data_IF_075542324799
#
_entry.id   IF_075542324799
#
_cell.length_a   1.000
_cell.length_b   1.000
_cell.length_c   1.000
_cell.angle_alpha   90.00
_cell.angle_beta   90.00
_cell.angle_gamma   90.00
#
_symmetry.space_group_name_H-M   'P 1'
#
loop_
_entity.id
_entity.type
_entity.pdbx_description
1 polymer ?
#
# COMPACT_ATOMS: atom_id res chain seq x y z
N UNK A 1 11.59 -13.52 3.84
CA UNK A 1 10.40 -13.06 3.97
C UNK A 1 9.74 -11.96 3.59
N UNK A 2 8.68 -11.54 3.89
CA UNK A 2 8.26 -10.51 3.38
C UNK A 2 9.12 -9.31 3.36
N UNK A 3 8.99 -8.12 2.64
CA UNK A 3 9.75 -6.99 3.08
C UNK A 3 8.53 -6.23 4.01
N UNK A 4 7.12 -6.08 4.02
CA UNK A 4 6.68 -5.32 4.75
C UNK A 4 5.45 -6.09 5.54
N UNK A 5 5.32 -5.58 6.58
CA UNK A 5 4.38 -6.68 7.53
C UNK A 5 3.11 -5.97 7.87
N UNK A 6 1.95 -6.42 8.13
CA UNK A 6 0.81 -5.90 8.70
C UNK A 6 0.93 -4.82 9.88
N UNK A 7 0.34 -3.86 9.59
CA UNK A 7 0.18 -2.46 9.91
C UNK A 7 0.89 -1.52 10.16
N UNK A 8 1.98 -2.15 9.06
CA UNK A 8 3.31 -0.88 8.53
C UNK A 8 2.58 0.08 7.58
N UNK A 9 3.47 1.05 7.50
CA UNK A 9 3.28 2.18 7.00
C UNK A 9 3.80 2.35 5.63
N UNK A 10 3.40 2.62 4.48
CA UNK A 10 4.02 2.52 3.06
C UNK A 10 3.55 3.18 2.36
N UNK A 11 4.73 3.88 1.26
CA UNK A 11 3.98 4.77 0.62
C UNK A 11 4.33 4.61 -1.04
N UNK A 12 3.03 4.59 -1.67
CA UNK A 12 3.23 4.75 -3.10
C UNK A 12 4.12 4.41 -4.31
N UNK A 13 4.66 4.29 -5.14
CA UNK A 13 6.04 4.75 -5.54
C UNK A 13 5.82 5.04 -7.09
N UNK A 14 4.09 5.30 -7.59
CA UNK A 14 4.04 5.12 -8.70
C UNK A 14 2.38 5.68 -8.73
N UNK A 15 1.90 6.93 -9.65
CA UNK A 15 0.40 6.70 -9.91
C UNK A 15 -0.31 6.09 -10.13
N UNK A 16 -1.66 5.71 -9.56
CA UNK A 16 -2.61 4.68 -9.72
C UNK A 16 -3.64 5.19 -10.14
N UNK A 17 -3.97 6.14 -11.64
CA UNK A 17 -4.88 6.82 -11.39
C UNK A 17 -6.38 6.10 -12.07
N UNK A 18 -6.63 4.69 -11.94
CA UNK A 18 -7.98 4.71 -11.57
C UNK A 18 -7.96 4.09 -10.47
N UNK A 19 -7.28 4.47 -9.42
CA UNK A 19 -7.95 4.54 -7.78
C UNK A 19 -7.94 5.85 -7.50
N UNK A 20 -7.67 6.79 -8.24
CA UNK A 20 -7.58 8.05 -7.35
C UNK A 20 -6.24 8.35 -6.86
N UNK A 21 -4.98 7.46 -6.48
CA UNK A 21 -3.75 7.85 -5.59
C UNK A 21 -2.97 8.09 -6.90
N UNK A 22 -2.15 9.14 -5.90
CA UNK A 22 -1.06 9.91 -6.55
C UNK A 22 0.69 9.14 -5.98
N UNK A 23 1.34 8.68 -6.61
CA UNK A 23 2.74 8.73 -6.03
C UNK A 23 3.11 9.74 -4.66
N UNK A 24 3.59 8.91 -4.20
CA UNK A 24 3.97 10.13 -2.54
C UNK A 24 2.63 9.27 -1.57
N UNK A 25 1.86 8.89 -2.37
CA UNK A 25 -0.17 8.73 -1.37
C UNK A 25 1.02 7.51 -0.30
N UNK A 26 0.61 7.56 1.19
CA UNK A 26 0.95 6.67 2.16
C UNK A 26 -0.81 6.21 2.77
N UNK A 27 -0.25 4.73 2.49
CA UNK A 27 -1.35 3.80 3.30
C UNK A 27 -0.92 2.52 4.26
N UNK A 28 -1.35 2.04 4.61
CA UNK A 28 -1.48 0.67 6.02
C UNK A 28 -1.07 -0.38 5.14
N UNK A 29 -0.24 -1.64 5.53
CA UNK A 29 -0.57 -2.57 5.11
C UNK A 29 -1.26 -3.46 5.92
N UNK A 30 -2.45 -3.93 5.18
CA UNK A 30 -3.72 -4.58 5.87
C UNK A 30 -2.91 -6.00 5.76
N UNK A 31 -2.94 -6.54 4.69
CA UNK A 31 -2.56 -7.81 4.42
C UNK A 31 -1.32 -8.56 4.05
N UNK A 32 -0.57 -9.08 4.13
CA UNK A 32 0.77 -9.61 3.36
C UNK A 32 -0.02 -11.26 2.29
N UNK A 33 0.25 -10.71 1.35
CA UNK A 33 0.30 -12.21 0.26
C UNK A 33 1.94 -12.93 0.20
N UNK A 34 1.81 -14.10 0.80
CA UNK A 34 3.47 -14.63 0.90
C UNK A 34 3.71 -15.39 -0.13
N UNK A 35 2.79 -15.49 -1.30
CA UNK A 35 3.17 -16.05 -2.90
C UNK A 35 3.75 -15.58 -3.43
N UNK A 36 4.36 -16.12 -4.59
CA UNK A 36 5.35 -14.90 -5.47
C UNK A 36 5.23 -14.41 -6.67
N UNK A 37 4.80 -13.59 -7.32
CA UNK A 37 5.68 -12.14 -6.93
C UNK A 37 4.36 -11.92 -5.38
N UNK A 38 5.43 -11.66 -4.61
CA UNK A 38 4.90 -11.05 -3.10
C UNK A 38 3.96 -9.45 -3.35
N UNK A 39 2.98 -9.92 -3.04
CA UNK A 39 2.03 -8.53 -2.57
C UNK A 39 1.19 -8.03 -1.54
N UNK A 40 1.05 -7.26 -1.39
CA UNK A 40 0.34 -6.32 -0.36
C UNK A 40 -0.68 -5.77 -0.28
N UNK A 41 -1.73 -6.42 0.29
CA UNK A 41 -3.64 -5.48 0.43
C UNK A 41 -2.84 -4.11 1.51
N UNK A 42 -2.87 -2.97 0.92
CA UNK A 42 -2.41 -1.85 1.38
C UNK A 42 -3.98 -1.30 1.14
N UNK A 43 -4.42 -0.31 2.40
CA UNK A 43 -5.27 0.62 3.35
C UNK A 43 -4.98 2.03 2.91
N UNK A 44 -5.76 2.69 2.08
CA UNK A 44 -5.44 4.83 1.89
C UNK A 44 -7.07 5.05 2.54
N UNK A 45 -6.43 5.71 3.28
CA UNK A 45 -7.57 6.52 4.31
C UNK A 45 -6.77 8.23 3.95
N UNK A 46 -8.14 8.81 4.16
CA UNK A 46 -8.28 10.36 4.36
C UNK A 46 -7.76 10.72 5.79
N UNK A 47 -7.80 12.37 5.92
CA UNK A 47 -7.49 12.90 7.03
C UNK A 47 -8.01 12.50 8.71
N UNK A 48 -9.71 12.23 7.58
CA UNK A 48 -10.21 11.23 9.29
C UNK A 48 -10.69 10.29 9.38
N UNK A 49 -9.56 9.06 8.96
CA UNK A 49 -9.49 7.82 9.00
C UNK A 49 -10.40 6.81 7.66
N UNK A 50 -11.00 7.83 7.12
CA UNK A 50 -12.32 7.46 6.14
C UNK A 50 -11.74 6.37 4.90
N UNK A 51 -11.55 5.22 4.72
CA UNK A 51 -10.66 4.60 3.97
C UNK A 51 -11.40 4.94 2.45
N UNK A 52 -10.81 5.51 1.57
CA UNK A 52 -10.65 5.80 0.36
C UNK A 52 -10.15 4.94 -1.30
N UNK A 53 -9.31 3.79 -0.41
CA UNK A 53 -9.08 2.65 -1.77
C UNK A 53 -8.72 2.00 -0.87
N UNK A 54 -8.54 0.52 -1.20
CA UNK A 54 -7.96 -0.47 -0.54
C UNK A 54 -7.47 -1.25 -2.23
N UNK A 55 -6.57 -1.60 -1.72
CA UNK A 55 -5.48 -2.32 -3.50
C UNK A 55 -4.39 -3.63 -3.20
N UNK A 56 -4.45 -4.05 -3.66
CA UNK A 56 -3.73 -4.74 -3.89
C UNK A 56 -2.50 -4.61 -4.85
N UNK A 57 -1.27 -4.53 -4.01
CA UNK A 57 0.45 -3.92 -5.03
C UNK A 57 1.30 -4.98 -4.48
N UNK A 58 1.93 -4.90 -5.81
CA UNK A 58 3.30 -5.67 -5.95
C UNK A 58 4.23 -4.78 -4.63
N UNK A 59 5.23 -5.86 -4.89
CA UNK A 59 6.43 -5.18 -3.50
C UNK A 59 7.58 -3.94 -4.24
N UNK A 60 7.18 -4.27 -5.31
CA UNK A 60 8.03 -3.06 -6.45
C UNK A 60 7.48 -1.61 -6.13
N UNK A 61 6.05 -1.97 -6.22
CA UNK A 61 5.07 -0.59 -6.11
C UNK A 61 5.08 0.26 -4.93
N UNK A 62 6.13 -0.16 -3.87
CA UNK A 62 5.23 0.50 -2.47
C UNK A 62 6.80 0.78 -1.88
N UNK A 63 6.78 1.59 -1.15
CA UNK A 63 8.46 0.92 -0.24
C UNK A 63 7.87 1.71 1.58
N UNK A 64 8.85 2.26 2.14
CA UNK A 64 8.71 2.58 3.59
C UNK A 64 8.61 3.83 3.75
N UNK A 65 7.88 3.97 4.75
CA UNK A 65 7.23 5.54 4.58
C UNK A 65 8.14 6.26 5.29
N UNK A 66 9.04 5.39 6.40
CA UNK A 66 9.72 6.19 7.14
C UNK A 66 10.94 7.30 6.76
#
# INVERSE_FOLDING_TARGET
MAQFQDVEVVRLRQDLPDKGLKAGKIGTVVMVYPEQPQAYEVEFANEKGVTIALVTLLEEEIESAE
#
